data_IF_669209302022
#
_entry.id   IF_669209302022
#
_cell.length_a   1.000
_cell.length_b   1.000
_cell.length_c   1.000
_cell.angle_alpha   90.00
_cell.angle_beta   90.00
_cell.angle_gamma   90.00
#
_symmetry.space_group_name_H-M   'P 1'
#
loop_
_entity.id
_entity.type
_entity.pdbx_description
1 polymer ?
#
# COMPACT_ATOMS: atom_id res chain seq x y z
N UNK A 1 13.15 -35.39 0.97
CA UNK A 1 11.51 -34.50 1.34
C UNK A 1 11.48 -33.86 0.84
N UNK A 2 10.36 -33.02 -0.09
CA UNK A 2 9.71 -32.20 -0.45
C UNK A 2 9.87 -31.14 0.26
N UNK A 3 9.84 -30.05 -0.11
CA UNK A 3 9.66 -28.41 0.53
C UNK A 3 8.53 -28.54 0.93
N UNK A 4 7.17 -28.85 0.51
CA UNK A 4 6.03 -28.87 1.10
C UNK A 4 6.09 -29.33 2.56
N UNK A 5 6.85 -30.65 2.41
CA UNK A 5 6.64 -31.32 3.68
C UNK A 5 7.50 -30.70 4.84
N UNK A 6 8.05 -29.28 4.63
CA UNK A 6 8.83 -28.90 5.47
C UNK A 6 8.17 -27.36 6.18
N UNK A 7 6.73 -26.95 5.17
CA UNK A 7 6.22 -25.83 5.15
C UNK A 7 5.36 -26.19 7.20
N UNK A 8 4.72 -24.94 7.34
CA UNK A 8 4.11 -25.34 8.38
C UNK A 8 2.76 -25.46 8.06
N UNK A 9 1.37 -26.15 8.41
CA UNK A 9 0.67 -26.79 7.97
C UNK A 9 -0.48 -26.45 7.75
N UNK A 10 -0.58 -24.92 8.63
CA UNK A 10 -1.50 -24.36 8.69
C UNK A 10 -1.03 -23.40 6.98
N UNK A 11 -0.66 -23.28 6.90
CA UNK A 11 0.10 -22.25 5.42
C UNK A 11 -0.31 -23.01 4.17
N UNK A 12 -0.66 -24.29 4.17
CA UNK A 12 -1.20 -25.00 3.29
C UNK A 12 -2.86 -25.17 3.54
N UNK A 13 -3.28 -24.72 4.39
CA UNK A 13 -4.76 -24.26 4.47
C UNK A 13 -5.20 -23.05 3.89
N UNK A 14 -4.32 -21.82 3.17
CA UNK A 14 -4.49 -20.66 3.46
C UNK A 14 -5.05 -20.65 2.04
N UNK A 15 -6.35 -20.19 1.61
CA UNK A 15 -6.42 -19.57 0.18
C UNK A 15 -5.47 -18.30 -0.01
N UNK A 16 -4.69 -18.11 -1.49
CA UNK A 16 -4.24 -17.70 -1.99
C UNK A 16 -4.97 -16.19 -1.90
N UNK A 17 -4.78 -14.78 -1.64
CA UNK A 17 -5.16 -13.69 -1.51
C UNK A 17 -5.24 -13.26 -3.02
N UNK A 18 -6.67 -13.05 -3.70
CA UNK A 18 -6.34 -12.37 -5.18
C UNK A 18 -6.38 -10.94 -5.08
N UNK A 19 -5.53 -9.60 -5.68
CA UNK A 19 -6.03 -8.84 -5.44
C UNK A 19 -6.29 -7.91 -7.00
N UNK A 20 -6.89 -7.26 -6.66
CA UNK A 20 -7.65 -6.58 -7.78
C UNK A 20 -6.84 -6.16 -8.89
N UNK A 21 -7.38 -6.67 -10.37
CA UNK A 21 -6.67 -6.66 -11.24
C UNK A 21 -6.21 -5.20 -11.41
N UNK A 22 -4.35 -4.95 -11.86
CA UNK A 22 -3.94 -3.37 -11.87
C UNK A 22 -4.47 -3.11 -13.63
N UNK A 23 -4.48 -1.53 -13.63
CA UNK A 23 -5.18 -0.75 -14.30
C UNK A 23 -4.62 -1.04 -15.65
N UNK A 24 -3.45 -0.89 -15.77
CA UNK A 24 -2.61 -1.02 -16.70
C UNK A 24 -2.20 -2.82 -17.51
N UNK A 25 -3.02 -3.46 -16.72
CA UNK A 25 -3.07 -5.16 -16.67
C UNK A 25 -4.27 -5.37 -17.52
N UNK A 26 -5.53 -4.76 -17.27
CA UNK A 26 -6.79 -4.63 -17.59
C UNK A 26 -6.82 -4.21 -18.92
N UNK A 27 -6.64 -2.97 -19.32
CA UNK A 27 -6.07 -1.99 -20.22
C UNK A 27 -5.47 -3.29 -21.36
N UNK A 28 -4.41 -3.82 -21.50
CA UNK A 28 -3.47 -4.09 -22.19
C UNK A 28 -4.28 -5.44 -22.68
N UNK A 29 -4.97 -6.50 -21.86
CA UNK A 29 -5.89 -7.20 -21.77
C UNK A 29 -7.12 -7.04 -22.96
N UNK A 30 -7.73 -6.32 -22.11
CA UNK A 30 -9.06 -5.96 -23.10
C UNK A 30 -9.06 -5.17 -24.63
N UNK A 31 -7.51 -4.54 -24.91
CA UNK A 31 -7.53 -2.96 -25.46
C UNK A 31 -7.96 -2.03 -25.91
N UNK A 32 -8.44 -2.14 -24.38
CA UNK A 32 -8.76 -0.32 -24.37
C UNK A 32 -7.92 0.44 -23.03
N UNK A 33 -8.22 1.85 -23.49
CA UNK A 33 -7.45 2.81 -22.82
C UNK A 33 -8.36 3.65 -21.95
N UNK A 34 -7.66 4.27 -21.12
CA UNK A 34 -8.61 5.50 -20.27
C UNK A 34 -9.97 4.67 -19.68
N UNK A 35 -9.25 3.37 -19.14
CA UNK A 35 -10.40 3.55 -17.49
C UNK A 35 -10.38 4.07 -16.63
N UNK A 36 -11.93 3.73 -15.84
CA UNK A 36 -11.81 4.80 -14.83
C UNK A 36 -11.78 3.46 -13.52
N UNK A 37 -10.79 4.05 -12.67
CA UNK A 37 -10.39 3.08 -11.26
C UNK A 37 -12.00 3.31 -10.30
N UNK A 38 -12.29 2.14 -9.91
CA UNK A 38 -13.17 2.57 -8.84
C UNK A 38 -13.62 1.85 -8.14
N UNK A 39 -12.59 0.64 -7.70
CA UNK A 39 -12.72 -0.90 -7.27
C UNK A 39 -12.09 -1.05 -6.49
N UNK A 40 -11.04 0.19 -5.57
CA UNK A 40 -10.30 -0.42 -4.32
C UNK A 40 -10.53 0.91 -3.31
N UNK A 41 -11.99 1.50 -3.24
CA UNK A 41 -11.95 2.69 -2.54
C UNK A 41 -10.77 3.84 -2.21
N UNK A 42 -9.94 4.08 -3.73
CA UNK A 42 -8.92 5.05 -3.39
C UNK A 42 -9.78 6.25 -3.56
N UNK A 43 -8.75 7.74 -2.78
CA UNK A 43 -9.68 8.71 -2.76
C UNK A 43 -9.34 9.37 -4.21
N UNK A 44 -10.79 9.76 -5.12
CA UNK A 44 -10.38 10.50 -6.22
C UNK A 44 -10.05 11.98 -6.42
N UNK A 45 -9.73 12.35 -5.35
CA UNK A 45 -9.27 13.56 -5.05
C UNK A 45 -7.63 13.90 -5.13
N UNK A 46 -6.75 12.07 -5.01
CA UNK A 46 -5.85 11.89 -4.70
C UNK A 46 -5.25 12.56 -2.53
N UNK A 47 -3.75 12.50 -2.98
CA UNK A 47 -3.50 13.20 -1.28
C UNK A 47 -3.57 14.79 -0.83
N UNK A 48 -3.76 14.67 -0.03
CA UNK A 48 -3.74 16.28 0.72
C UNK A 48 -2.39 17.33 0.23
N UNK A 49 -2.73 18.51 -0.75
CA UNK A 49 -1.20 19.16 -0.85
C UNK A 49 0.00 19.51 0.58
N UNK A 50 -0.35 19.66 1.33
CA UNK A 50 0.35 19.00 3.05
C UNK A 50 1.24 18.12 2.74
N UNK A 51 0.20 17.35 2.58
CA UNK A 51 1.39 15.59 2.50
C UNK A 51 2.17 15.39 1.34
N UNK A 52 1.78 16.13 0.13
CA UNK A 52 2.73 16.03 -1.47
C UNK A 52 4.03 17.13 -0.87
N UNK A 53 3.87 18.19 0.12
CA UNK A 53 4.81 18.71 0.03
C UNK A 53 5.73 18.62 1.23
N UNK A 54 5.21 17.55 2.10
CA UNK A 54 5.88 16.67 3.27
C UNK A 54 6.95 15.52 3.04
N UNK A 55 6.30 15.24 1.61
CA UNK A 55 6.93 13.58 0.91
C UNK A 55 8.30 14.27 0.22
N UNK A 56 8.22 15.60 -0.29
CA UNK A 56 8.92 16.29 -1.10
C UNK A 56 10.27 16.98 -0.36
N UNK A 57 9.88 16.66 0.77
CA UNK A 57 10.87 17.40 2.20
C UNK A 57 11.30 16.11 2.83
N UNK A 58 11.20 14.91 2.56
CA UNK A 58 11.16 13.68 3.03
C UNK A 58 12.26 12.88 1.89
N UNK A 59 12.00 13.19 0.97
CA UNK A 59 12.91 12.75 -0.22
C UNK A 59 14.37 12.71 0.11
N UNK A 60 15.14 14.09 0.41
CA UNK A 60 16.53 13.47 0.52
C UNK A 60 16.82 12.92 1.61
N UNK A 61 15.88 12.51 2.46
CA UNK A 61 16.59 11.47 3.76
C UNK A 61 16.08 9.58 3.61
N UNK A 62 15.70 9.91 2.50
CA UNK A 62 15.34 8.02 2.28
C UNK A 62 16.75 7.25 2.63
N UNK A 63 17.58 7.70 2.27
CA UNK A 63 18.43 6.54 2.91
C UNK A 63 19.07 5.98 4.57
N UNK A 64 18.10 6.98 5.32
CA UNK A 64 17.87 6.76 6.59
C UNK A 64 17.23 5.67 6.94
N UNK A 65 16.73 4.62 7.57
CA UNK A 65 15.56 4.01 8.69
C UNK A 65 14.82 5.15 9.26
N UNK A 66 13.92 5.19 8.92
CA UNK A 66 12.55 5.91 9.69
C UNK A 66 12.87 5.75 11.62
N UNK A 67 11.97 6.50 12.44
CA UNK A 67 11.87 6.39 13.84
C UNK A 67 10.65 5.16 13.69
N UNK A 68 11.25 3.62 14.07
CA UNK A 68 10.66 2.56 14.11
C UNK A 68 9.41 2.73 15.63
N UNK A 69 9.28 4.05 16.55
CA UNK A 69 8.58 4.19 17.36
C UNK A 69 7.46 4.64 16.71
N UNK A 70 7.50 5.26 15.36
CA UNK A 70 6.46 6.76 15.04
C UNK A 70 6.25 7.63 16.19
N UNK A 71 6.90 7.69 16.69
CA UNK A 71 6.88 8.89 18.36
C UNK A 71 6.02 10.17 17.64
N UNK A 72 6.64 11.23 16.57
CA UNK A 72 5.84 11.96 16.65
C UNK A 72 4.09 12.21 15.38
N UNK A 73 4.03 10.64 14.97
CA UNK A 73 2.88 10.50 14.14
C UNK A 73 1.73 9.91 15.45
N UNK A 74 2.40 9.09 16.35
CA UNK A 74 1.07 8.85 17.96
C UNK A 74 1.03 10.08 18.98
N UNK A 75 2.15 11.36 18.58
CA UNK A 75 1.79 12.26 19.22
C UNK A 75 0.85 13.11 18.53
N UNK A 76 0.86 13.22 17.56
CA UNK A 76 -0.25 14.19 16.15
C UNK A 76 -1.32 13.12 16.10
N UNK A 77 -1.30 12.06 16.42
CA UNK A 77 -3.07 11.37 16.43
C UNK A 77 -3.65 11.47 17.70
N UNK A 78 -2.70 11.62 19.02
CA UNK A 78 -3.50 11.40 20.35
C UNK A 78 -4.05 12.49 20.34
N UNK A 79 -3.34 14.06 20.23
CA UNK A 79 -3.70 14.97 20.24
C UNK A 79 -4.86 15.63 19.14
N UNK A 80 -5.08 14.64 17.94
CA UNK A 80 -6.29 14.78 17.09
C UNK A 80 -7.19 13.95 18.25
N UNK A 81 -7.48 12.81 18.04
CA UNK A 81 -8.40 11.58 18.49
C UNK A 81 -8.71 11.82 19.51
N UNK A 82 -7.77 12.15 20.63
CA UNK A 82 -8.26 12.33 22.26
C UNK A 82 -7.68 10.60 23.02
#
# INVERSE_FOLDING_TARGET
MALRDRINPHILDLAPYEPGKPIETLERELGISGSVKLASNENPLGPSPRALEAIREALPKLALYPDGGCFYLKERLAEHTG
#
